data_IF_661003951942
#
_entry.id   IF_661003951942
#
_cell.length_a   1.000
_cell.length_b   1.000
_cell.length_c   1.000
_cell.angle_alpha   90.00
_cell.angle_beta   90.00
_cell.angle_gamma   90.00
#
_symmetry.space_group_name_H-M   'P 1'
#
loop_
_entity.id
_entity.type
_entity.pdbx_description
1 polymer ?
#
# COMPACT_ATOMS: atom_id res chain seq x y z
N UNK A 1 -0.65 29.03 8.56
CA UNK A 1 -0.31 28.60 7.29
C UNK A 1 0.19 29.72 6.91
N UNK A 2 -0.23 31.12 6.68
CA UNK A 2 0.69 32.06 5.93
C UNK A 2 2.18 32.44 6.59
N UNK A 3 2.47 31.92 8.25
CA UNK A 3 3.35 32.62 8.88
C UNK A 3 4.16 31.46 8.50
N UNK A 4 4.40 30.07 7.76
CA UNK A 4 4.82 29.32 6.97
C UNK A 4 6.01 29.64 5.90
N UNK A 5 5.42 30.83 5.42
CA UNK A 5 5.80 31.30 4.26
C UNK A 5 5.99 30.58 2.93
N UNK A 6 5.28 29.70 2.32
CA UNK A 6 5.20 28.44 1.52
C UNK A 6 5.65 29.43 0.29
N UNK A 7 6.70 28.99 -0.43
CA UNK A 7 6.91 30.01 -1.67
C UNK A 7 6.28 29.27 -2.71
N UNK A 8 6.02 27.75 -2.78
CA UNK A 8 5.00 27.01 -3.64
C UNK A 8 3.77 25.99 -2.68
N UNK A 9 3.14 25.63 -3.44
CA UNK A 9 2.06 24.69 -2.79
C UNK A 9 1.13 23.77 -3.84
N UNK A 10 1.66 22.41 -4.21
CA UNK A 10 0.93 21.45 -4.67
C UNK A 10 0.19 20.66 -4.26
N UNK A 11 -1.36 21.20 -4.61
CA UNK A 11 -2.62 20.43 -4.23
C UNK A 11 -3.08 19.11 -5.28
N UNK A 12 -2.43 18.33 -4.88
CA UNK A 12 -3.11 17.25 -5.46
C UNK A 12 -4.29 16.21 -5.03
N UNK A 13 -5.40 17.19 -4.66
CA UNK A 13 -6.25 16.39 -4.38
C UNK A 13 -7.92 17.41 -4.91
N UNK A 14 -8.82 16.87 -5.54
CA UNK A 14 -9.84 17.83 -5.92
C UNK A 14 -10.72 17.67 -5.25
N UNK A 15 -10.75 18.15 -3.94
CA UNK A 15 -11.80 18.74 -3.03
C UNK A 15 -11.67 21.12 -2.49
N UNK A 16 -12.57 20.79 -2.67
CA UNK A 16 -12.97 22.32 -2.34
C UNK A 16 -12.33 22.81 -1.24
N UNK A 17 -12.09 22.20 -0.34
CA UNK A 17 -11.32 22.67 1.10
C UNK A 17 -10.02 22.61 1.21
N UNK A 18 -9.48 21.93 -0.13
CA UNK A 18 -8.03 21.49 -0.25
C UNK A 18 -7.84 22.96 -1.24
N UNK A 19 -8.57 23.21 -2.31
CA UNK A 19 -8.29 24.50 -3.32
C UNK A 19 -8.27 25.56 -2.48
N UNK A 20 -9.12 26.35 -1.51
CA UNK A 20 -9.32 27.25 -0.62
C UNK A 20 -8.10 26.72 0.20
N UNK A 21 -7.76 26.26 0.97
CA UNK A 21 -6.77 25.67 1.79
C UNK A 21 -5.37 26.71 0.59
N UNK A 22 -5.15 25.75 -0.13
CA UNK A 22 -4.03 26.23 -1.24
C UNK A 22 -3.88 27.73 -1.47
N UNK A 23 -4.97 28.90 -1.24
CA UNK A 23 -5.05 30.05 -1.76
C UNK A 23 -4.71 30.78 -0.56
N UNK A 24 -5.28 30.50 1.04
CA UNK A 24 -5.02 31.36 2.49
C UNK A 24 -3.66 30.81 2.69
N UNK A 25 -2.62 30.00 1.66
CA UNK A 25 -1.62 29.54 2.40
C UNK A 25 -0.93 31.10 1.83
N UNK A 26 -1.13 31.95 0.52
CA UNK A 26 -0.28 33.00 0.26
C UNK A 26 0.62 32.38 -0.58
N UNK A 27 1.29 31.27 -0.68
CA UNK A 27 2.05 31.12 -1.76
C UNK A 27 2.09 31.76 -3.13
N UNK A 28 3.06 32.66 -3.45
CA UNK A 28 3.21 33.07 -4.98
C UNK A 28 3.09 31.65 -6.05
N UNK A 29 3.33 30.30 -5.97
CA UNK A 29 3.16 29.30 -6.89
C UNK A 29 2.23 28.61 -6.66
N UNK A 30 0.73 27.96 -6.76
CA UNK A 30 -0.17 27.11 -6.42
C UNK A 30 -0.37 26.28 -7.59
N UNK A 31 -0.14 25.41 -8.02
CA UNK A 31 -0.26 24.12 -8.98
C UNK A 31 -1.79 23.19 -7.92
N UNK A 32 -2.54 23.17 -8.73
CA UNK A 32 -3.40 22.08 -8.78
C UNK A 32 -3.44 20.76 -10.24
N UNK A 33 -4.64 20.58 -9.96
CA UNK A 33 -5.36 19.45 -11.32
C UNK A 33 -6.33 20.20 -11.96
N UNK A 34 -6.27 20.42 -13.50
CA UNK A 34 -7.40 20.74 -14.33
C UNK A 34 -8.27 19.10 -14.05
N UNK A 35 -9.11 18.81 -13.44
CA UNK A 35 -10.32 17.86 -12.80
C UNK A 35 -11.21 18.49 -13.63
N UNK A 36 -12.11 17.43 -15.35
CA UNK A 36 -12.84 17.97 -15.23
C UNK A 36 -14.44 18.55 -14.55
N UNK A 37 -14.38 17.85 -13.38
CA UNK A 37 -15.57 17.60 -12.65
C UNK A 37 -15.27 19.15 -11.56
N UNK A 38 -13.92 20.04 -11.83
CA UNK A 38 -14.17 20.96 -11.40
C UNK A 38 -13.27 22.22 -11.71
N UNK A 39 -14.00 22.89 -13.55
CA UNK A 39 -13.84 23.65 -14.47
C UNK A 39 -15.17 24.65 -13.97
N UNK A 40 -14.65 24.99 -13.09
CA UNK A 40 -14.69 26.42 -12.35
C UNK A 40 -13.94 27.39 -12.12
N UNK A 41 -14.37 29.02 -12.29
CA UNK A 41 -13.63 29.78 -11.75
C UNK A 41 -13.21 30.17 -10.68
N UNK A 42 -13.65 29.39 -9.55
CA UNK A 42 -13.41 29.87 -8.14
C UNK A 42 -11.97 28.86 -8.10
N UNK A 43 -12.14 27.24 -8.63
CA UNK A 43 -11.02 26.46 -8.43
C UNK A 43 -9.98 27.27 -9.64
N UNK A 44 -9.74 27.85 -10.26
CA UNK A 44 -8.95 28.66 -11.05
C UNK A 44 -7.85 29.96 -10.43
N UNK A 45 -9.42 30.43 -9.51
CA UNK A 45 -8.56 31.48 -8.92
C UNK A 45 -7.79 31.02 -7.51
N UNK A 46 -7.87 30.07 -7.16
CA UNK A 46 -7.15 29.45 -5.84
C UNK A 46 -5.85 28.70 -6.91
N UNK A 47 -5.37 28.49 -7.47
CA UNK A 47 -4.49 28.27 -8.83
C UNK A 47 -3.94 28.98 -8.98
N UNK A 48 -2.59 28.98 -9.44
CA UNK A 48 -1.86 30.17 -10.21
C UNK A 48 -1.55 28.88 -11.71
N UNK A 49 -1.32 27.89 -11.37
CA UNK A 49 -1.30 27.20 -12.46
C UNK A 49 -2.59 25.96 -12.68
N UNK A 50 -2.48 25.08 -13.63
CA UNK A 50 -3.18 23.61 -13.83
C UNK A 50 -2.62 22.61 -14.55
N UNK A 51 -2.25 21.40 -13.84
CA UNK A 51 -1.77 20.31 -14.20
C UNK A 51 -3.08 19.54 -15.13
N UNK A 52 -2.57 19.32 -16.46
CA UNK A 52 -3.75 18.20 -17.02
C UNK A 52 -3.82 17.07 -16.40
N UNK A 53 -5.15 16.65 -16.50
CA UNK A 53 -5.42 15.11 -15.94
C UNK A 53 -5.88 14.09 -17.42
N UNK A 54 -5.87 14.77 -18.55
CA UNK A 54 -6.12 13.77 -19.95
C UNK A 54 -5.82 12.76 -19.79
N UNK A 55 -4.66 12.22 -19.43
CA UNK A 55 -3.99 11.04 -19.52
C UNK A 55 -4.06 9.87 -18.52
N UNK A 56 -4.65 10.78 -16.97
CA UNK A 56 -4.61 10.14 -15.65
C UNK A 56 -5.48 8.72 -16.03
N UNK A 57 -6.37 8.56 -16.88
CA UNK A 57 -6.61 6.99 -16.63
C UNK A 57 -5.67 5.84 -17.25
N UNK A 58 -4.61 6.10 -17.81
CA UNK A 58 -3.61 5.37 -18.34
C UNK A 58 -2.29 5.46 -17.46
N UNK A 59 -2.46 6.49 -16.54
CA UNK A 59 -0.94 6.42 -15.45
C UNK A 59 -1.32 5.74 -14.22
N UNK A 60 -0.21 5.25 -13.73
CA UNK A 60 -0.23 4.81 -12.33
C UNK A 60 -0.34 5.80 -11.29
N UNK A 61 -0.87 5.90 -10.48
CA UNK A 61 -0.75 7.06 -8.94
C UNK A 61 0.03 8.06 -8.71
N UNK A 62 1.38 7.15 -8.57
CA UNK A 62 2.24 7.93 -8.99
C UNK A 62 2.97 9.07 -10.21
N UNK A 63 2.35 8.50 -11.12
CA UNK A 63 3.06 8.74 -12.24
C UNK A 63 1.67 10.19 -12.32
N UNK A 64 0.03 9.55 -11.98
CA UNK A 64 -0.23 10.71 -11.95
C UNK A 64 -0.25 12.22 -11.19
N UNK A 65 0.33 11.72 -9.71
CA UNK A 65 0.61 12.66 -8.84
C UNK A 65 2.07 13.10 -9.11
N UNK A 66 3.04 12.55 -10.07
CA UNK A 66 3.96 13.45 -10.46
C UNK A 66 3.57 14.31 -11.42
N UNK A 67 2.49 14.28 -12.53
CA UNK A 67 2.29 14.94 -13.69
C UNK A 67 1.99 16.50 -13.34
N UNK A 68 1.93 16.92 -11.59
CA UNK A 68 1.31 18.11 -11.31
C UNK A 68 2.69 19.05 -11.25
N UNK A 69 3.70 18.28 -11.46
CA UNK A 69 5.30 19.45 -12.18
C UNK A 69 5.14 19.72 -13.83
N UNK A 70 4.20 19.35 -14.16
CA UNK A 70 4.69 20.11 -15.78
C UNK A 70 4.78 21.36 -15.74
N UNK A 71 3.04 22.23 -15.46
CA UNK A 71 3.37 23.29 -15.49
C UNK A 71 4.64 24.11 -14.63
N UNK A 72 5.67 23.79 -14.57
CA UNK A 72 7.09 23.64 -13.91
C UNK A 72 7.65 23.61 -15.47
N UNK A 73 7.75 22.65 -16.32
CA UNK A 73 8.33 22.73 -17.32
C UNK A 73 9.07 20.98 -16.67
N UNK A 74 8.93 20.70 -15.90
CA UNK A 74 9.33 19.11 -14.85
C UNK A 74 8.80 17.80 -16.05
N UNK A 75 9.01 17.10 -16.47
CA UNK A 75 8.38 15.63 -16.83
C UNK A 75 9.54 15.12 -16.26
N UNK A 76 8.55 14.57 -14.79
CA UNK A 76 9.14 12.93 -13.90
C UNK A 76 8.17 11.71 -13.90
N UNK A 77 8.46 10.76 -14.85
CA UNK A 77 7.92 9.88 -15.02
C UNK A 77 8.18 8.53 -14.15
N UNK A 78 9.15 8.47 -14.10
CA UNK A 78 10.05 7.05 -13.19
C UNK A 78 10.52 7.75 -11.24
N UNK A 79 10.48 8.77 -11.23
CA UNK A 79 10.94 8.81 -9.74
C UNK A 79 10.51 7.62 -8.80
N UNK A 80 11.24 7.15 -8.47
CA UNK A 80 11.31 5.77 -7.23
C UNK A 80 10.85 6.47 -6.10
N UNK A 81 9.69 6.09 -5.69
CA UNK A 81 9.01 6.05 -4.38
C UNK A 81 10.34 5.60 -3.04
N UNK A 82 10.01 6.60 -2.21
CA UNK A 82 11.39 6.31 -1.05
C UNK A 82 10.31 6.41 0.36
N UNK A 83 10.97 5.18 1.35
CA UNK A 83 10.29 5.75 2.53
C UNK A 83 11.55 5.66 4.03
N UNK A 84 11.06 6.08 4.92
CA UNK A 84 12.68 5.87 5.78
C UNK A 84 11.80 5.81 7.09
N UNK A 85 12.27 5.11 7.94
CA UNK A 85 12.29 5.33 9.36
C UNK A 85 13.62 5.41 10.14
N UNK A 86 13.89 5.74 11.70
CA UNK A 86 14.96 5.88 12.43
C UNK A 86 15.36 4.61 13.00
N UNK A 87 16.77 5.11 13.27
CA UNK A 87 17.53 3.42 14.49
C UNK A 87 16.72 3.16 15.14
N UNK A 88 16.03 4.51 15.85
CA UNK A 88 15.11 3.92 17.16
C UNK A 88 13.81 3.55 16.76
N UNK A 89 13.20 4.02 15.14
CA UNK A 89 11.89 2.55 15.30
C UNK A 89 12.48 1.20 15.02
N UNK A 90 13.99 1.01 14.22
CA UNK A 90 14.09 -0.07 14.65
C UNK A 90 14.90 -1.08 15.50
N UNK A 91 14.90 -0.23 16.51
CA UNK A 91 15.71 -0.61 17.55
C UNK A 91 14.12 -0.90 18.62
N UNK A 92 13.53 -0.23 18.66
CA UNK A 92 11.64 -0.75 18.98
C UNK A 92 11.11 -1.75 18.68
N UNK A 93 11.39 -2.09 17.06
CA UNK A 93 10.52 -3.12 16.64
C UNK A 93 11.23 -4.49 16.45
N UNK A 94 12.45 -3.98 16.39
CA UNK A 94 13.37 -5.69 16.68
C UNK A 94 13.02 -6.01 18.44
N UNK A 95 13.07 -4.93 19.54
CA UNK A 95 12.77 -5.54 20.73
C UNK A 95 11.34 -6.51 21.05
N UNK A 96 10.70 -6.43 19.61
CA UNK A 96 9.09 -6.95 19.78
C UNK A 96 9.06 -8.01 18.95
N UNK A 97 10.77 -8.38 18.36
CA UNK A 97 10.64 -9.73 17.50
C UNK A 97 11.48 -10.89 18.48
N UNK A 98 11.18 -11.87 18.88
CA UNK A 98 11.99 -13.07 18.86
C UNK A 98 13.27 -13.20 18.80
N UNK A 99 14.41 -13.58 19.43
CA UNK A 99 15.74 -13.59 19.01
C UNK A 99 16.01 -14.36 18.04
N UNK A 100 15.23 -15.60 17.49
CA UNK A 100 15.92 -16.15 16.45
C UNK A 100 14.61 -15.63 14.84
N UNK A 101 13.92 -14.81 15.57
CA UNK A 101 13.31 -14.02 14.39
C UNK A 101 14.11 -13.01 13.32
N UNK A 102 15.35 -12.45 14.20
CA UNK A 102 15.73 -11.22 14.14
C UNK A 102 16.53 -11.05 12.91
N UNK A 103 17.20 -12.24 12.25
CA UNK A 103 18.13 -12.13 10.86
C UNK A 103 17.46 -12.65 9.82
N UNK A 104 16.04 -13.60 10.04
CA UNK A 104 16.00 -14.16 8.68
C UNK A 104 14.35 -14.32 9.06
N UNK A 105 13.63 -13.22 8.48
CA UNK A 105 12.01 -13.69 8.59
C UNK A 105 11.41 -13.36 7.01
N UNK A 106 10.36 -13.89 6.90
CA UNK A 106 9.17 -13.18 5.92
C UNK A 106 8.07 -12.49 6.29
N UNK A 107 8.07 -11.02 6.02
CA UNK A 107 6.37 -10.35 6.82
C UNK A 107 4.97 -10.72 5.84
N UNK A 108 4.60 -11.29 6.78
CA UNK A 108 3.06 -11.04 5.81
C UNK A 108 2.08 -10.41 6.58
N UNK A 109 1.55 -9.54 5.16
CA UNK A 109 0.66 -8.58 6.11
C UNK A 109 -0.74 -9.10 5.13
N UNK A 110 -1.88 -9.82 6.19
CA UNK A 110 -3.19 -10.65 4.96
C UNK A 110 -4.14 -9.48 5.02
N UNK A 111 -4.15 -8.38 5.56
CA UNK A 111 -5.32 -7.25 6.00
C UNK A 111 -5.39 -6.05 5.40
N UNK A 112 -6.48 -5.92 4.96
CA UNK A 112 -6.56 -4.62 3.86
C UNK A 112 -7.59 -4.05 5.14
N UNK A 113 -8.10 -2.38 5.00
CA UNK A 113 -9.32 -1.91 5.50
C UNK A 113 -10.69 -2.38 4.79
N UNK A 114 -10.53 -3.00 3.55
CA UNK A 114 -11.52 -3.41 2.50
C UNK A 114 -11.40 -4.99 2.81
N UNK A 115 -12.41 -5.62 3.28
CA UNK A 115 -12.15 -7.34 3.64
C UNK A 115 -12.33 -7.81 2.02
N UNK A 116 -12.98 -7.21 1.09
CA UNK A 116 -13.24 -8.00 -0.58
C UNK A 116 -11.19 -7.73 -0.95
N UNK A 117 -10.39 -6.94 -0.58
CA UNK A 117 -9.26 -7.38 -0.94
C UNK A 117 -8.24 -8.12 0.14
N UNK A 118 -8.95 -8.76 0.59
CA UNK A 118 -8.08 -9.41 1.67
C UNK A 118 -8.52 -11.29 0.83
N UNK A 119 -7.60 -12.02 1.18
CA UNK A 119 -7.51 -13.37 0.57
C UNK A 119 -8.17 -14.28 2.41
N UNK A 120 -8.42 -15.73 2.22
CA UNK A 120 -9.14 -16.37 3.12
C UNK A 120 -8.09 -16.73 3.93
N UNK A 121 -8.86 -16.70 5.44
CA UNK A 121 -7.63 -17.25 6.39
C UNK A 121 -7.22 -18.43 6.65
N UNK A 122 -8.13 -19.86 6.27
CA UNK A 122 -7.50 -20.94 6.04
C UNK A 122 -6.40 -20.92 4.85
N UNK A 123 -6.74 -19.89 3.70
CA UNK A 123 -5.63 -20.38 2.82
C UNK A 123 -4.25 -19.68 3.08
N UNK A 124 -4.45 -18.48 3.99
CA UNK A 124 -3.42 -17.36 4.49
C UNK A 124 -2.96 -18.33 5.25
N UNK A 125 -3.49 -19.47 5.90
CA UNK A 125 -2.86 -20.26 7.40
C UNK A 125 -2.04 -21.52 6.65
N UNK A 126 -2.56 -21.89 5.26
CA UNK A 126 -2.22 -22.85 4.01
C UNK A 126 -0.86 -22.37 3.86
N UNK A 127 -0.66 -20.95 3.31
CA UNK A 127 0.87 -20.43 3.37
C UNK A 127 1.75 -20.38 4.09
N UNK A 128 1.14 -19.81 5.43
CA UNK A 128 2.53 -19.72 6.38
C UNK A 128 3.01 -21.20 6.67
N UNK A 129 1.95 -22.31 6.86
CA UNK A 129 2.77 -23.87 7.12
C UNK A 129 3.30 -24.17 6.15
N UNK A 130 2.94 -23.94 4.99
CA UNK A 130 3.91 -24.25 3.80
C UNK A 130 5.55 -23.79 4.07
N UNK A 131 5.49 -22.11 4.09
CA UNK A 131 6.91 -21.38 4.72
C UNK A 131 7.44 -22.12 5.82
N UNK A 132 7.06 -22.19 6.70
CA UNK A 132 6.94 -23.04 8.11
C UNK A 132 7.76 -24.27 7.95
N UNK A 133 7.10 -24.89 6.79
CA UNK A 133 8.02 -26.05 6.79
C UNK A 133 9.21 -26.32 6.18
N UNK A 134 9.18 -25.26 5.34
CA UNK A 134 10.79 -24.82 4.53
C UNK A 134 11.65 -24.32 5.70
N UNK A 135 11.28 -24.05 6.77
CA UNK A 135 11.89 -23.35 7.86
C UNK A 135 12.07 -22.25 8.23
N UNK A 136 11.57 -21.27 7.03
CA UNK A 136 11.03 -19.68 7.38
C UNK A 136 10.36 -19.34 8.59
N UNK A 137 10.65 -18.19 9.11
CA UNK A 137 10.16 -17.53 10.28
C UNK A 137 9.26 -16.44 9.12
N UNK A 138 7.54 -16.66 10.09
CA UNK A 138 6.69 -15.58 9.31
C UNK A 138 6.75 -14.78 10.63
N UNK A 139 6.26 -13.41 10.38
CA UNK A 139 6.21 -12.19 11.10
C UNK A 139 4.76 -11.54 10.42
N UNK A 140 3.64 -11.67 11.03
CA UNK A 140 2.19 -11.25 10.81
C UNK A 140 1.92 -10.08 11.40
N UNK A 141 1.48 -9.09 10.09
CA UNK A 141 1.17 -7.51 10.64
C UNK A 141 -0.12 -7.23 10.54
N UNK A 142 -0.38 -6.52 11.15
CA UNK A 142 -2.05 -5.57 10.32
C UNK A 142 -2.26 -4.20 11.08
N UNK A 143 -3.31 -3.61 10.88
CA UNK A 143 -3.52 -2.68 11.37
C UNK A 143 -4.46 -2.90 12.59
N UNK A 144 -4.45 -1.63 13.51
CA UNK A 144 -4.87 -2.00 14.92
C UNK A 144 -6.53 -2.10 14.93
N UNK A 145 -7.36 -2.67 13.77
CA UNK A 145 -8.53 -2.24 13.73
C UNK A 145 -8.94 -3.56 14.47
N UNK A 146 -10.10 -3.85 15.16
CA UNK A 146 -10.67 -5.12 15.93
C UNK A 146 -10.60 -6.31 15.06
N UNK A 147 -10.84 -5.69 13.62
CA UNK A 147 -11.88 -6.74 12.48
C UNK A 147 -10.49 -7.22 11.78
N UNK A 148 -9.40 -7.04 11.92
CA UNK A 148 -8.30 -7.27 11.30
C UNK A 148 -7.73 -8.15 12.35
N UNK A 149 -7.05 -7.73 13.42
CA UNK A 149 -6.88 -8.34 14.66
C UNK A 149 -7.60 -9.87 14.60
N UNK A 150 -8.78 -9.71 14.81
CA UNK A 150 -9.95 -11.45 14.30
C UNK A 150 -9.19 -12.00 13.56
N UNK A 151 -9.37 -11.45 12.61
CA UNK A 151 -8.90 -12.35 11.20
C UNK A 151 -7.34 -12.47 11.35
N UNK A 152 -6.47 -12.05 11.88
CA UNK A 152 -4.77 -12.57 12.82
C UNK A 152 -4.76 -13.71 13.51
N UNK A 153 -6.29 -13.66 13.99
CA UNK A 153 -6.11 -14.56 15.10
C UNK A 153 -6.83 -15.67 14.70
N UNK A 154 -7.73 -15.44 13.77
CA UNK A 154 -7.86 -16.75 13.52
C UNK A 154 -6.92 -17.69 11.95
N UNK A 155 -6.22 -16.78 11.59
CA UNK A 155 -4.99 -17.28 10.79
C UNK A 155 -3.77 -18.14 11.71
N UNK A 156 -3.35 -17.37 12.92
CA UNK A 156 -2.79 -18.07 13.54
C UNK A 156 -3.39 -19.54 14.30
N UNK A 157 -4.43 -19.54 14.73
CA UNK A 157 -5.29 -20.87 14.90
C UNK A 157 -5.25 -22.07 13.88
N UNK A 158 -4.89 -21.29 12.95
CA UNK A 158 -4.80 -22.59 11.36
C UNK A 158 -3.22 -22.61 11.28
N UNK A 159 -2.34 -22.06 12.34
CA UNK A 159 -1.00 -22.00 12.34
C UNK A 159 -0.06 -22.86 13.64
N UNK A 160 -0.67 -23.73 14.27
CA UNK A 160 -0.24 -24.46 15.87
C UNK A 160 1.18 -24.48 15.29
N UNK A 161 1.27 -25.18 14.68
CA UNK A 161 3.24 -25.36 14.77
C UNK A 161 4.20 -24.46 13.63
N UNK A 162 3.45 -23.92 13.43
CA UNK A 162 4.29 -23.02 12.41
C UNK A 162 5.31 -21.82 13.47
N UNK A 163 6.09 -21.37 12.52
CA UNK A 163 7.69 -20.90 13.15
C UNK A 163 6.73 -18.89 12.87
N UNK A 164 5.88 -18.80 13.61
CA UNK A 164 5.08 -17.26 13.60
C UNK A 164 5.28 -16.49 14.66
N UNK A 165 5.48 -15.19 14.97
CA UNK A 165 5.09 -14.29 15.51
C UNK A 165 4.52 -13.11 14.90
N UNK A 166 3.38 -12.35 15.78
CA UNK A 166 1.90 -11.42 15.44
C UNK A 166 2.56 -9.97 15.81
N UNK A 167 2.87 -9.07 15.21
CA UNK A 167 2.85 -7.87 15.50
C UNK A 167 1.36 -7.34 15.30
N UNK A 168 0.46 -8.27 14.94
CA UNK A 168 -0.82 -7.11 14.62
C UNK A 168 -1.23 -6.37 15.78
N UNK A 169 -1.38 -4.76 15.00
CA UNK A 169 -2.01 -3.66 15.28
C UNK A 169 -0.83 -3.09 16.50
N UNK A 170 0.59 -3.61 16.90
CA UNK A 170 1.88 -3.28 17.76
C UNK A 170 2.64 -2.12 17.28
N UNK A 171 2.37 -2.27 15.99
CA UNK A 171 3.35 -1.17 15.16
C UNK A 171 2.94 -0.03 14.66
N UNK A 172 3.80 1.25 14.80
CA UNK A 172 3.22 2.45 14.30
C UNK A 172 3.59 2.25 12.80
N UNK A 173 3.50 2.78 12.17
CA UNK A 173 4.06 2.93 10.45
C UNK A 173 5.28 3.53 9.99
N UNK A 174 6.15 3.67 11.09
CA UNK A 174 7.24 4.13 11.28
C UNK A 174 8.21 2.46 11.16
N UNK A 175 7.68 2.01 12.61
CA UNK A 175 7.88 0.36 13.37
C UNK A 175 7.75 -0.51 11.84
N UNK A 176 6.74 -0.59 11.05
CA UNK A 176 6.02 -1.15 10.39
C UNK A 176 7.37 -1.46 8.86
N UNK A 177 7.57 0.19 8.97
CA UNK A 177 9.02 0.02 7.35
C UNK A 177 9.70 -0.32 7.81
N UNK A 178 10.55 -0.23 8.99
CA UNK A 178 11.52 -0.93 9.73
C UNK A 178 11.63 -2.59 9.86
N UNK A 179 10.27 -3.02 10.12
CA UNK A 179 10.11 -4.73 10.47
C UNK A 179 10.01 -4.83 8.15
N UNK A 180 9.62 -4.34 8.03
CA UNK A 180 9.37 -4.59 5.78
C UNK A 180 10.53 -4.26 5.61
N UNK A 181 11.92 -3.47 6.03
CA UNK A 181 13.02 -3.42 5.62
C UNK A 181 13.78 -4.18 5.70
N UNK A 182 13.84 -4.75 6.87
CA UNK A 182 14.66 -5.95 7.14
C UNK A 182 14.28 -7.37 7.18
N UNK A 183 13.08 -7.48 6.41
CA UNK A 183 11.98 -9.02 5.87
C UNK A 183 13.16 -9.09 5.20
N UNK A 184 13.25 -10.74 4.62
CA UNK A 184 13.64 -10.96 3.43
C UNK A 184 12.60 -10.88 2.10
N UNK A 185 11.07 -11.49 2.36
CA UNK A 185 10.18 -11.14 1.56
C UNK A 185 9.49 -10.29 2.37
N UNK A 186 8.50 -9.72 1.74
CA UNK A 186 6.69 -9.09 2.00
C UNK A 186 5.69 -10.28 1.49
N UNK A 187 5.14 -10.62 1.73
CA UNK A 187 3.67 -10.89 1.58
C UNK A 187 2.73 -10.54 1.45
N UNK A 188 1.53 -9.65 0.49
CA UNK A 188 0.67 -9.02 1.34
C UNK A 188 -0.45 -8.66 0.36
N UNK A 189 -1.78 -8.28 0.56
CA UNK A 189 -2.92 -7.92 -0.20
C UNK A 189 -2.58 -6.42 -0.56
N UNK A 190 -3.22 -5.80 -1.75
CA UNK A 190 -3.54 -4.87 -1.76
C UNK A 190 -3.74 -3.87 -0.94
N UNK A 191 -2.96 -3.32 -0.19
CA UNK A 191 -2.99 -2.60 0.83
C UNK A 191 -1.77 -1.13 1.36
N UNK A 192 -1.62 -0.39 2.28
CA UNK A 192 -0.51 1.00 2.35
C UNK A 192 0.87 -0.27 2.61
N UNK A 193 0.65 -1.40 3.32
CA UNK A 193 2.31 -1.32 3.96
C UNK A 193 2.80 -2.62 2.27
N UNK A 194 2.02 -3.17 1.63
CA UNK A 194 2.58 -3.45 0.22
C UNK A 194 3.42 -2.29 -0.54
N UNK A 195 2.67 -1.50 -0.31
CA UNK A 195 3.20 0.11 -1.13
C UNK A 195 4.48 0.44 -0.65
N UNK A 196 4.61 0.14 0.97
CA UNK A 196 5.69 0.42 1.82
C UNK A 196 7.01 -0.26 1.22
N UNK A 197 6.54 -2.10 1.11
CA UNK A 197 7.83 -2.62 0.54
C UNK A 197 8.65 -2.48 -0.54
N UNK A 198 7.34 -1.91 -1.68
CA UNK A 198 7.81 -1.31 -2.62
C UNK A 198 8.67 0.42 -2.38
N UNK A 199 8.36 0.76 -1.68
CA UNK A 199 9.16 2.24 -1.47
C UNK A 199 10.47 1.98 -0.80
N UNK A 200 10.63 0.68 -0.15
CA UNK A 200 11.48 0.36 0.62
C UNK A 200 12.74 -0.56 -0.14
N UNK A 201 11.83 -0.88 -1.03
CA UNK A 201 13.45 -2.37 -2.63
C UNK A 201 13.12 -3.48 -1.65
N UNK A 202 12.10 -3.52 -0.69
CA UNK A 202 12.04 -4.96 -0.28
C UNK A 202 11.38 -5.88 -1.12
N UNK A 203 12.18 -7.07 -1.58
CA UNK A 203 11.36 -8.34 -2.56
C UNK A 203 9.76 -8.39 -1.91
N UNK A 204 8.70 -8.93 -2.77
CA UNK A 204 7.51 -8.99 -2.58
C UNK A 204 6.25 -9.63 -3.50
N UNK A 205 6.09 -10.33 -3.05
CA UNK A 205 4.77 -10.88 -2.96
C UNK A 205 3.77 -10.19 -3.37
N UNK A 206 2.68 -9.72 -3.69
CA UNK A 206 1.51 -8.81 -3.86
C UNK A 206 -0.37 -9.55 -4.66
N UNK A 207 -1.06 -10.01 -3.61
CA UNK A 207 -1.53 -10.42 -4.08
C UNK A 207 -2.90 -9.39 -4.15
N UNK A 208 -3.51 -9.52 -5.56
CA UNK A 208 -4.57 -8.42 -6.10
C UNK A 208 -6.08 -8.84 -6.62
N UNK A 209 -6.94 -8.14 -6.17
CA UNK A 209 -8.27 -9.06 -6.27
C UNK A 209 -8.92 -8.13 -7.46
N UNK A 210 -10.26 -7.22 -7.94
CA UNK A 210 -10.65 -6.86 -8.73
C UNK A 210 -10.20 -4.88 -8.22
N UNK A 211 -9.39 -4.84 -8.03
CA UNK A 211 -8.50 -3.43 -8.28
C UNK A 211 -8.05 -2.79 -9.22
N UNK A 212 -7.45 -1.41 -9.72
CA UNK A 212 -7.66 -1.10 -11.05
C UNK A 212 -5.58 -1.36 -11.25
N UNK A 213 -5.00 -2.47 -11.71
CA UNK A 213 -3.61 -2.61 -11.71
C UNK A 213 -2.81 -1.82 -12.19
N UNK A 214 -3.53 -0.91 -13.44
CA UNK A 214 -3.07 0.27 -13.72
C UNK A 214 -2.50 1.48 -12.55
N UNK A 215 -3.50 1.33 -11.56
CA UNK A 215 -3.05 2.60 -11.18
C UNK A 215 -2.79 2.49 -9.36
N UNK A 216 -2.40 1.13 -9.29
CA UNK A 216 -2.50 0.39 -7.43
C UNK A 216 -1.33 -0.66 -7.35
N UNK A 217 -1.24 -1.09 -8.37
CA UNK A 217 0.33 -2.30 -8.62
C UNK A 217 1.30 -1.41 -7.75
N UNK A 218 2.24 -2.00 -6.92
CA UNK A 218 3.25 -1.66 -6.17
C UNK A 218 4.42 -1.05 -7.61
N UNK A 219 4.79 0.37 -6.97
CA UNK A 219 5.49 0.75 -8.16
C UNK A 219 6.89 0.66 -7.92
N UNK A 220 7.33 -0.13 -8.94
CA UNK A 220 9.08 -0.16 -9.28
C UNK A 220 8.96 -1.00 -8.57
N UNK A 221 8.49 -2.26 -8.20
CA UNK A 221 9.01 -2.99 -6.75
C UNK A 221 9.74 -4.13 -7.51
N UNK A 222 10.55 -5.02 -6.57
CA UNK A 222 11.45 -5.84 -6.98
C UNK A 222 10.08 -7.53 -6.58
N UNK A 223 9.77 -8.03 -7.36
CA UNK A 223 8.69 -9.15 -7.06
C UNK A 223 7.89 -9.39 -8.08
N UNK A 224 6.52 -9.99 -7.30
CA UNK A 224 5.62 -10.43 -8.53
C UNK A 224 4.10 -9.84 -7.86
N UNK A 225 3.48 -9.74 -8.63
CA UNK A 225 1.83 -9.43 -8.42
C UNK A 225 0.97 -10.63 -9.36
N UNK A 226 0.32 -11.20 -8.04
CA UNK A 226 -0.24 -12.24 -8.42
C UNK A 226 -2.20 -11.76 -8.42
N UNK A 227 -2.57 -11.60 -9.51
CA UNK A 227 -3.83 -10.81 -9.73
C UNK A 227 -4.63 -12.07 -9.95
N UNK A 228 -6.09 -12.17 -9.28
CA UNK A 228 -7.28 -12.51 -9.01
C UNK A 228 -8.03 -12.78 -10.66
N UNK A 229 -7.83 -11.69 -11.13
CA UNK A 229 -8.32 -11.72 -12.70
C UNK A 229 -7.87 -13.26 -13.72
N UNK A 230 -6.25 -12.91 -13.16
CA UNK A 230 -5.72 -14.84 -14.02
C UNK A 230 -6.26 -15.58 -14.23
N UNK A 231 -7.11 -16.04 -12.79
CA UNK A 231 -7.93 -16.90 -12.44
C UNK A 231 -9.01 -17.32 -12.77
N UNK A 232 -9.98 -16.25 -12.83
CA UNK A 232 -11.22 -16.00 -13.13
C UNK A 232 -11.74 -14.55 -13.43
N UNK A 233 -13.40 -14.83 -13.56
CA UNK A 233 -13.80 -13.49 -13.36
C UNK A 233 -14.19 -12.10 -12.19
N UNK A 234 -13.72 -11.12 -12.37
CA UNK A 234 -13.66 -10.06 -11.67
C UNK A 234 -14.92 -9.17 -11.98
N UNK A 235 -15.14 -8.20 -10.87
CA UNK A 235 -16.41 -7.21 -10.84
C UNK A 235 -15.98 -6.32 -11.16
N UNK A 236 -16.37 -5.20 -11.45
CA UNK A 236 -15.73 -4.01 -11.87
C UNK A 236 -15.58 -3.70 -10.32
N UNK A 237 -14.50 -3.11 -10.63
CA UNK A 237 -13.82 -2.29 -9.05
C UNK A 237 -14.51 -0.72 -8.38
N UNK A 238 -15.30 -0.46 -9.54
CA UNK A 238 -15.37 0.92 -9.62
C UNK A 238 -17.46 0.70 -9.10
N UNK A 239 -17.77 -0.66 -9.17
CA UNK A 239 -19.44 -1.12 -8.75
C UNK A 239 -19.25 -1.69 -7.09
N UNK A 240 -17.75 -2.39 -6.60
CA UNK A 240 -17.91 -2.95 -5.69
C UNK A 240 -18.01 -1.93 -4.66
N UNK A 241 -19.51 -2.91 -3.51
CA UNK A 241 -19.74 -2.27 -2.19
C UNK A 241 -18.18 -2.31 -1.31
N UNK A 242 -17.77 -1.52 -0.60
CA UNK A 242 -16.86 -1.72 0.11
C UNK A 242 -16.86 -2.54 1.50
N UNK A 243 -18.15 -2.60 2.09
CA UNK A 243 -18.68 -2.92 2.78
C UNK A 243 -19.33 -4.65 2.92
N UNK A 244 -18.78 -5.19 1.27
CA UNK A 244 -19.37 -6.57 1.41
C UNK A 244 -18.02 -7.49 2.21
N UNK A 245 -18.92 -8.35 2.38
CA UNK A 245 -17.87 -9.80 3.11
C UNK A 245 -17.55 -10.86 1.86
N UNK A 246 -17.53 -10.52 0.46
CA UNK A 246 -17.16 -11.38 -0.26
C UNK A 246 -15.64 -11.52 -0.70
N UNK A 247 -14.88 -12.31 -0.86
CA UNK A 247 -12.91 -12.27 -0.91
C UNK A 247 -12.75 -12.72 -2.48
N UNK A 248 -12.73 -11.83 -3.43
CA UNK A 248 -12.39 -11.80 -4.58
C UNK A 248 -10.84 -12.27 -4.73
N UNK A 249 -10.16 -12.03 -3.46
CA UNK A 249 -9.06 -13.05 -3.84
C UNK A 249 -8.67 -14.73 -3.80
N UNK A 250 -9.82 -15.36 -3.49
CA UNK A 250 -10.42 -16.44 -3.48
C UNK A 250 -10.08 -17.45 -4.85
N UNK A 251 -10.25 -16.57 -5.93
CA UNK A 251 -10.01 -17.27 -7.44
C UNK A 251 -8.34 -17.50 -6.95
N UNK A 252 -7.52 -17.00 -5.92
CA UNK A 252 -5.75 -17.33 -6.43
C UNK A 252 -5.87 -18.54 -5.94
N UNK A 253 -4.81 -19.39 -6.03
CA UNK A 253 -4.95 -21.23 -5.70
C UNK A 253 -3.47 -20.44 -4.74
N UNK A 254 -3.67 -21.54 -3.77
CA UNK A 254 -2.53 -21.71 -2.45
C UNK A 254 -1.35 -21.60 -3.34
N UNK A 255 -0.99 -23.09 -4.19
CA UNK A 255 0.11 -23.30 -4.50
C UNK A 255 0.66 -22.28 -5.76
N UNK A 256 -0.27 -21.78 -6.10
CA UNK A 256 0.49 -20.20 -6.91
C UNK A 256 0.97 -19.16 -6.52
N UNK A 257 0.55 -19.31 -5.30
CA UNK A 257 1.58 -18.40 -4.02
C UNK A 257 2.69 -18.58 -3.44
N UNK A 258 2.19 -19.92 -2.98
CA UNK A 258 4.29 -20.90 -2.62
C UNK A 258 4.77 -20.79 -3.50
N UNK A 259 4.86 -21.15 -5.02
CA UNK A 259 5.67 -21.44 -6.02
C UNK A 259 6.27 -19.79 -5.83
N UNK A 260 5.69 -19.00 -5.43
CA UNK A 260 6.17 -17.21 -5.93
C UNK A 260 6.82 -16.83 -5.10
N UNK A 261 6.81 -17.34 -3.35
CA UNK A 261 7.13 -17.29 -2.03
C UNK A 261 8.64 -17.96 -2.07
N UNK A 262 9.10 -18.44 -2.61
CA UNK A 262 10.14 -19.35 -2.74
C UNK A 262 11.28 -18.57 -3.32
#
# INVERSE_FOLDING_TARGET
LRQQRYDMVLNLADQWPRAVISKLTGAATRIGFDFPKRRHPVWRYCHTALASTQQHNQLHTVQQNLSILAPLGLQLNDAPARMGYSEADWAASRALLPEDFREHYIVIQPTSRWFFKCWREDRMSALINALSAEGYAVVLTSGPDAREKKMVDTIIAGCPQARLHSLAGQLTLRQLAAVIDHARLFIGVDSVPMHMAAALGTPLVALFGPSKLTFWRPWQAKGEVIWAGDFGPLPDPDAINTNTDERYLDLIPTDAVIARSE
#
